data_IF_768171770216
#
_entry.id   IF_768171770216
#
_cell.length_a   1.000
_cell.length_b   1.000
_cell.length_c   1.000
_cell.angle_alpha   90.00
_cell.angle_beta   90.00
_cell.angle_gamma   90.00
#
_symmetry.space_group_name_H-M   'P 1'
#
loop_
_entity.id
_entity.type
_entity.pdbx_description
1 polymer ?
#
# COMPACT_ATOMS: atom_id res chain seq x y z
N UNK A 1 4.10 -18.97 -9.98
CA UNK A 1 3.59 -18.88 -9.17
C UNK A 1 3.50 -16.95 -8.64
N UNK A 2 2.75 -16.18 -8.85
CA UNK A 2 2.61 -14.95 -8.42
C UNK A 2 2.55 -14.44 -6.93
N UNK A 3 3.16 -14.41 -6.29
CA UNK A 3 3.08 -14.41 -4.85
C UNK A 3 2.55 -13.48 -4.55
N UNK A 4 1.20 -13.59 -3.67
CA UNK A 4 0.03 -12.39 -3.46
C UNK A 4 0.51 -11.91 -2.11
N UNK A 5 1.96 -11.41 -2.00
CA UNK A 5 2.59 -11.13 -1.03
C UNK A 5 3.57 -10.20 -1.21
N UNK A 6 3.30 -8.59 -0.48
CA UNK A 6 4.50 -8.14 -0.66
C UNK A 6 5.36 -7.90 0.89
N UNK A 7 6.55 -7.98 -0.25
CA UNK A 7 8.13 -7.79 1.17
C UNK A 7 7.52 -9.05 1.98
N UNK A 8 7.67 -10.14 1.69
CA UNK A 8 6.72 -11.32 2.50
C UNK A 8 5.51 -11.14 3.47
N UNK A 9 5.41 -10.60 3.48
CA UNK A 9 3.89 -10.54 4.28
C UNK A 9 2.59 -10.32 3.28
N UNK A 10 1.54 -11.08 4.10
CA UNK A 10 0.16 -10.99 3.28
C UNK A 10 -0.12 -9.79 2.94
N UNK A 11 -1.06 -9.57 1.31
CA UNK A 11 -1.57 -8.22 1.14
C UNK A 11 -2.63 -7.61 1.90
N UNK A 12 -3.15 -8.85 2.49
CA UNK A 12 -4.73 -8.76 3.96
C UNK A 12 -3.85 -7.64 4.91
N UNK A 13 -2.57 -7.59 5.28
CA UNK A 13 -1.24 -7.13 6.26
C UNK A 13 -1.51 -5.51 5.91
N UNK A 14 -1.69 -5.10 4.61
CA UNK A 14 -1.76 -3.68 3.82
C UNK A 14 -3.07 -3.05 3.60
N UNK A 15 -3.69 -4.47 3.58
CA UNK A 15 -5.12 -3.87 2.57
C UNK A 15 -5.92 -4.79 3.06
N UNK A 16 -7.59 -4.06 3.29
CA UNK A 16 -8.79 -4.49 3.39
C UNK A 16 -9.55 -4.37 2.52
N UNK A 17 -10.08 -5.29 1.99
CA UNK A 17 -10.70 -5.88 0.03
C UNK A 17 -12.05 -5.82 0.79
N UNK A 18 -12.60 -5.74 1.73
CA UNK A 18 -14.10 -5.63 1.62
C UNK A 18 -14.24 -6.85 3.02
N UNK A 19 -15.26 -7.49 3.72
CA UNK A 19 -15.54 -8.46 4.25
C UNK A 19 -15.98 -9.27 3.10
N UNK A 20 -15.64 -10.81 2.95
CA UNK A 20 -16.75 -11.73 2.22
C UNK A 20 -16.34 -12.86 3.56
N UNK A 21 -17.54 -13.75 3.59
CA UNK A 21 -17.50 -14.73 4.41
C UNK A 21 -16.10 -15.81 3.70
N UNK A 22 -15.05 -15.82 3.96
CA UNK A 22 -14.21 -16.68 3.56
C UNK A 22 -12.88 -16.20 4.18
N UNK A 23 -11.18 -16.63 3.59
CA UNK A 23 -10.07 -15.87 3.73
C UNK A 23 -10.13 -14.44 2.95
N UNK A 24 -9.54 -13.23 3.48
CA UNK A 24 -9.48 -11.94 2.59
C UNK A 24 -8.88 -11.87 1.49
N UNK A 25 -10.00 -11.16 0.52
CA UNK A 25 -10.06 -11.09 -1.00
C UNK A 25 -8.53 -10.98 -0.94
N UNK A 26 -8.25 -9.92 -0.42
CA UNK A 26 -6.31 -9.18 -0.58
C UNK A 26 -5.70 -10.56 -0.85
N UNK A 27 -6.16 -11.34 -0.64
CA UNK A 27 -4.89 -12.96 -0.21
C UNK A 27 -5.29 -13.97 -1.18
N UNK A 28 -6.41 -13.72 -2.02
CA UNK A 28 -7.64 -14.49 -2.80
C UNK A 28 -7.64 -14.14 -4.31
N UNK A 29 -7.78 -13.07 -4.70
CA UNK A 29 -8.30 -12.53 -5.47
C UNK A 29 -7.26 -12.12 -6.62
N UNK A 30 -7.26 -11.12 -7.73
CA UNK A 30 -6.38 -10.32 -8.18
C UNK A 30 -6.60 -8.91 -7.53
N UNK A 31 -5.23 -8.10 -7.12
CA UNK A 31 -5.52 -6.76 -6.26
C UNK A 31 -4.46 -6.52 -7.58
N UNK A 32 -5.32 -5.07 -7.95
CA UNK A 32 -4.24 -4.15 -8.15
C UNK A 32 -3.95 -3.20 -7.23
N UNK A 33 -3.03 -2.84 -6.99
CA UNK A 33 -2.51 -1.66 -6.20
C UNK A 33 -1.81 -0.40 -6.36
N UNK A 34 -1.82 0.51 -6.50
CA UNK A 34 -0.70 1.93 -6.73
C UNK A 34 -0.75 2.77 -5.29
N UNK A 35 0.43 2.63 -5.31
CA UNK A 35 0.74 3.51 -4.29
C UNK A 35 1.63 4.83 -4.60
N UNK A 36 1.45 5.68 -4.51
CA UNK A 36 1.58 7.25 -4.72
C UNK A 36 2.01 7.99 -3.74
N UNK A 37 3.20 8.98 -3.74
CA UNK A 37 4.28 9.26 -2.87
C UNK A 37 4.77 10.72 -3.78
N UNK A 38 3.99 11.98 -2.65
CA UNK A 38 4.46 13.63 -3.25
C UNK A 38 5.65 13.65 -1.84
N UNK A 39 6.76 14.50 -2.31
CA UNK A 39 7.16 15.21 -1.96
C UNK A 39 7.25 16.78 -1.90
N UNK A 40 6.98 17.71 -1.07
CA UNK A 40 6.91 18.72 -1.19
C UNK A 40 7.66 19.67 -0.54
N UNK A 41 8.68 20.50 -0.81
CA UNK A 41 9.66 21.53 -0.27
C UNK A 41 8.63 22.35 0.58
N UNK A 42 9.11 22.40 2.11
CA UNK A 42 8.41 23.32 2.94
C UNK A 42 9.34 23.92 4.37
N UNK A 43 9.33 24.72 3.70
CA UNK A 43 10.97 25.71 4.50
C UNK A 43 12.15 24.85 4.53
N UNK A 44 12.42 24.38 5.70
CA UNK A 44 13.94 24.09 6.04
C UNK A 44 13.51 22.34 5.99
N UNK A 45 12.60 21.97 5.62
CA UNK A 45 12.21 20.09 5.41
C UNK A 45 11.58 20.25 4.06
N UNK A 46 11.34 19.02 4.43
CA UNK A 46 10.45 18.10 2.93
C UNK A 46 9.37 17.89 3.45
N UNK A 47 7.94 18.23 3.33
CA UNK A 47 6.81 17.25 3.34
C UNK A 47 6.55 16.23 2.46
N UNK A 48 6.37 15.34 3.36
CA UNK A 48 6.08 13.55 2.62
C UNK A 48 4.71 13.27 2.46
N UNK A 49 4.38 12.70 1.82
CA UNK A 49 2.81 12.45 1.84
C UNK A 49 2.69 10.92 0.65
N UNK A 50 2.11 10.21 0.94
CA UNK A 50 1.91 8.73 0.71
C UNK A 50 0.49 8.24 0.89
N UNK A 51 0.12 8.09 -0.24
CA UNK A 51 -1.32 7.40 -0.68
C UNK A 51 -1.33 5.94 -0.86
N UNK A 52 -1.75 4.86 -0.39
CA UNK A 52 -2.23 3.58 -0.95
C UNK A 52 -3.71 3.51 -1.37
N UNK A 53 -3.89 3.33 -2.94
CA UNK A 53 -5.41 2.78 -3.66
C UNK A 53 -5.09 1.57 -3.85
N UNK A 54 -6.28 0.57 -4.04
CA UNK A 54 -6.10 -0.46 -4.48
C UNK A 54 -7.54 -1.30 -4.51
N UNK A 55 -7.52 -2.26 -5.51
CA UNK A 55 -9.05 -2.48 -6.17
C UNK A 55 -9.09 -4.39 -5.76
N UNK A 56 -9.88 -5.09 -5.60
CA UNK A 56 -9.69 -6.62 -5.33
C UNK A 56 -11.15 -6.87 -6.91
N UNK A 57 -10.65 -8.20 -7.25
CA UNK A 57 -11.25 -9.01 -7.91
C UNK A 57 -11.49 -10.13 -7.56
N UNK A 58 -12.67 -10.63 -7.82
CA UNK A 58 -11.96 -12.28 -7.43
C UNK A 58 -11.85 -12.99 -8.82
N UNK A 59 -11.23 -13.83 -8.75
CA UNK A 59 -10.93 -15.00 -9.55
C UNK A 59 -11.77 -16.05 -10.59
N UNK A 60 -12.17 -15.56 -11.71
CA UNK A 60 -12.99 -17.38 -12.04
C UNK A 60 -14.68 -16.45 -12.32
N UNK A 61 -14.61 -15.30 -11.65
CA UNK A 61 -16.11 -14.37 -11.82
C UNK A 61 -15.56 -13.29 -12.22
N UNK A 62 -16.97 -12.72 -13.58
CA UNK A 62 -16.96 -11.53 -14.24
C UNK A 62 -17.39 -10.25 -13.00
N UNK A 63 -17.03 -10.63 -11.66
CA UNK A 63 -17.76 -9.08 -11.05
C UNK A 63 -16.56 -8.27 -10.65
N UNK A 64 -17.42 -7.14 -10.73
CA UNK A 64 -16.45 -5.87 -10.66
C UNK A 64 -15.43 -5.89 -9.43
N UNK A 65 -14.67 -4.93 -10.24
CA UNK A 65 -13.76 -4.88 -8.65
C UNK A 65 -14.12 -4.26 -7.46
N UNK A 66 -13.95 -4.74 -6.16
CA UNK A 66 -14.01 -4.41 -5.01
C UNK A 66 -13.23 -3.05 -4.59
N UNK A 67 -13.17 -1.87 -4.03
CA UNK A 67 -12.20 -1.18 -3.62
C UNK A 67 -11.47 -1.28 -2.28
N UNK A 68 -10.58 -1.80 -2.11
CA UNK A 68 -9.73 -1.66 -0.41
C UNK A 68 -9.62 -0.58 0.03
N UNK A 69 -9.27 -0.72 1.34
CA UNK A 69 -8.98 0.71 2.35
C UNK A 69 -7.66 -0.24 2.76
N UNK A 70 -6.63 0.81 2.76
CA UNK A 70 -5.47 0.65 3.45
C UNK A 70 -5.32 0.79 4.95
N UNK A 71 -4.74 0.05 5.59
CA UNK A 71 -4.29 -0.12 7.03
C UNK A 71 -2.98 1.14 7.58
N UNK A 72 -2.94 1.64 6.30
CA UNK A 72 -1.86 2.69 6.93
C UNK A 72 -0.23 1.73 6.94
N UNK A 73 0.29 0.74 6.91
CA UNK A 73 1.27 0.19 7.49
C UNK A 73 2.29 0.55 6.35
N UNK A 74 1.77 0.04 4.80
CA UNK A 74 2.64 0.48 4.19
C UNK A 74 3.42 1.74 3.61
N UNK A 75 2.15 2.92 3.80
CA UNK A 75 2.37 4.33 3.69
C UNK A 75 3.21 4.99 5.17
N UNK A 76 3.21 4.14 5.91
CA UNK A 76 4.14 4.32 7.19
C UNK A 76 5.64 4.11 6.72
N UNK A 77 6.03 2.55 6.39
CA UNK A 77 7.07 2.49 5.93
C UNK A 77 7.52 2.95 5.11
N UNK A 78 6.97 3.34 3.56
CA UNK A 78 7.49 4.19 2.63
C UNK A 78 7.48 5.45 2.99
N UNK A 79 7.08 5.99 3.87
CA UNK A 79 7.15 7.52 4.32
C UNK A 79 8.25 7.74 5.39
N UNK A 80 9.05 6.40 6.10
CA UNK A 80 9.53 6.49 7.14
C UNK A 80 11.28 6.68 6.11
N UNK A 81 11.42 5.50 5.01
CA UNK A 81 12.20 5.51 3.79
C UNK A 81 12.50 6.72 3.23
N UNK A 82 11.49 7.35 2.93
CA UNK A 82 11.89 8.23 2.29
C UNK A 82 12.22 9.34 3.12
N UNK A 83 11.92 9.65 4.22
CA UNK A 83 12.06 10.25 5.35
C UNK A 83 14.08 10.36 5.30
N UNK A 84 14.34 9.39 5.58
CA UNK A 84 15.91 9.11 5.82
C UNK A 84 16.30 8.69 4.83
N UNK A 85 15.92 9.24 3.57
CA UNK A 85 16.78 9.12 2.11
C UNK A 85 16.60 10.69 1.53
N UNK A 86 15.71 11.82 2.21
CA UNK A 86 15.77 13.20 1.91
C UNK A 86 15.70 14.12 3.39
N UNK A 87 16.23 13.04 4.54
CA UNK A 87 17.21 14.07 5.40
C UNK A 87 19.17 14.39 5.03
N UNK A 88 18.40 15.78 4.57
CA UNK A 88 19.99 16.29 4.61
C UNK A 88 21.24 15.23 5.38
N UNK A 89 22.49 15.90 4.70
CA UNK A 89 23.59 14.69 5.08
C UNK A 89 24.01 15.13 6.99
N UNK A 90 23.67 16.19 6.91
CA UNK A 90 24.35 17.08 7.95
C UNK A 90 24.32 16.28 9.85
N UNK A 91 24.10 15.32 9.68
CA UNK A 91 23.52 14.79 11.03
C UNK A 91 24.43 13.03 11.24
N UNK A 92 24.96 12.58 10.70
CA UNK A 92 25.41 11.53 10.60
C UNK A 92 27.46 11.47 11.12
#
# INVERSE_FOLDING_TARGET
HRTRRLAGDRLSTFLRCGQALGPPKADNGQTRVSLTSWLEPKGDGTTIRTRLQATARDVGTSTAASACSSTGVLERIITEELAARTAPEESR
#
